data_IF_284917963984
#
_entry.id   IF_284917963984
#
_cell.length_a   1.000
_cell.length_b   1.000
_cell.length_c   1.000
_cell.angle_alpha   90.00
_cell.angle_beta   90.00
_cell.angle_gamma   90.00
#
_symmetry.space_group_name_H-M   'P 1'
#
loop_
_entity.id
_entity.type
_entity.pdbx_description
1 polymer ?
#
# COMPACT_ATOMS: atom_id res chain seq x y z
N UNK A 1 -14.32 -11.51 -14.87
CA UNK A 1 -13.43 -12.51 -14.09
C UNK A 1 -11.87 -12.10 -13.40
N UNK A 2 -11.88 -12.67 -12.28
CA UNK A 2 -10.39 -11.43 -11.30
C UNK A 2 -9.65 -11.55 -12.44
N UNK A 3 -8.22 -10.43 -12.21
CA UNK A 3 -7.55 -10.38 -12.95
C UNK A 3 -5.66 -10.10 -12.10
N UNK A 4 -4.92 -10.94 -12.35
CA UNK A 4 -4.14 -10.51 -11.45
C UNK A 4 -3.19 -9.17 -11.78
N UNK A 5 -2.22 -8.54 -10.90
CA UNK A 5 -1.86 -8.02 -11.24
C UNK A 5 -0.41 -7.92 -11.99
N UNK A 6 0.15 -9.23 -12.05
CA UNK A 6 1.11 -9.52 -13.43
C UNK A 6 0.12 -9.06 -14.64
N UNK A 7 -1.25 -9.50 -15.25
CA UNK A 7 -1.62 -9.45 -16.02
C UNK A 7 -2.08 -7.79 -16.56
N UNK A 8 -2.82 -6.52 -15.12
CA UNK A 8 -2.33 -5.73 -15.71
C UNK A 8 -1.24 -4.95 -15.74
N UNK A 9 0.16 -5.22 -15.10
CA UNK A 9 1.12 -4.74 -15.61
C UNK A 9 1.58 -4.86 -16.96
N UNK A 10 1.37 -6.73 -17.03
CA UNK A 10 1.90 -6.61 -18.73
C UNK A 10 0.55 -6.05 -19.86
N UNK A 11 -0.16 -5.23 -19.56
CA UNK A 11 -1.08 -4.60 -20.39
C UNK A 11 -1.07 -3.54 -20.29
N UNK A 12 -0.19 -3.08 -19.57
CA UNK A 12 0.00 -1.32 -18.78
C UNK A 12 -1.83 -1.11 -18.56
N UNK A 13 -2.05 -1.83 -17.91
CA UNK A 13 -3.61 -1.40 -17.21
C UNK A 13 -3.68 -1.09 -15.66
N UNK A 14 -2.70 -0.51 -14.69
CA UNK A 14 -2.76 -0.07 -13.61
C UNK A 14 -3.04 0.95 -13.66
N UNK A 15 -4.69 1.11 -13.32
CA UNK A 15 -5.00 2.34 -12.97
C UNK A 15 -5.05 2.84 -11.38
N UNK A 16 -5.70 4.36 -11.14
CA UNK A 16 -5.77 4.66 -10.18
C UNK A 16 -6.12 4.06 -8.42
N UNK A 17 -7.35 3.36 -9.40
CA UNK A 17 -8.04 2.28 -8.46
C UNK A 17 -7.21 1.15 -7.97
N UNK A 18 -6.45 0.70 -9.01
CA UNK A 18 -5.72 -0.67 -8.76
C UNK A 18 -4.80 -0.18 -7.49
N UNK A 19 -3.99 1.00 -7.99
CA UNK A 19 -2.82 1.94 -6.44
C UNK A 19 -3.37 2.17 -5.63
N UNK A 20 -4.65 2.54 -5.40
CA UNK A 20 -5.27 2.62 -4.81
C UNK A 20 -5.76 1.66 -3.25
N UNK A 21 -6.25 0.57 -4.33
CA UNK A 21 -5.85 -0.67 -3.27
C UNK A 21 -5.24 -1.49 -2.70
N UNK A 22 -3.68 -1.06 -3.91
CA UNK A 22 -2.47 -1.85 -3.33
C UNK A 22 -1.85 -0.87 -2.10
N UNK A 23 -2.21 0.18 -2.09
CA UNK A 23 -1.98 1.62 -1.02
C UNK A 23 -2.77 0.78 0.17
N UNK A 24 -4.06 0.79 0.05
CA UNK A 24 -5.01 0.78 1.51
C UNK A 24 -5.45 -0.80 2.10
N UNK A 25 -5.05 -1.66 0.89
CA UNK A 25 -5.08 -3.22 1.20
C UNK A 25 -4.45 -3.91 1.32
N UNK A 26 -3.28 -3.70 0.91
CA UNK A 26 -2.05 -4.55 0.37
C UNK A 26 -1.96 -5.47 2.12
N UNK A 27 -1.20 -4.45 2.52
CA UNK A 27 -0.50 -4.59 3.61
C UNK A 27 -1.47 -5.86 5.05
N UNK A 28 -3.02 -5.35 4.97
CA UNK A 28 -3.88 -5.84 5.74
C UNK A 28 -4.12 -7.16 5.00
N UNK A 29 -4.03 -7.46 4.09
CA UNK A 29 -4.64 -8.64 3.19
C UNK A 29 -3.10 -9.39 3.10
N UNK A 30 -1.85 -9.09 3.47
CA UNK A 30 -0.71 -10.00 3.77
C UNK A 30 -0.84 -10.41 5.52
N UNK A 31 -1.23 -9.61 6.15
CA UNK A 31 -1.61 -10.07 7.78
C UNK A 31 -2.22 -10.91 7.34
N UNK A 32 -3.30 -10.97 7.12
CA UNK A 32 -4.76 -12.42 6.85
C UNK A 32 -3.81 -13.43 6.31
N UNK A 33 -3.20 -13.29 5.18
CA UNK A 33 -2.52 -14.47 5.24
C UNK A 33 -1.82 -15.22 5.91
N UNK A 34 -0.87 -14.35 6.61
CA UNK A 34 0.45 -15.16 7.56
C UNK A 34 -1.26 -15.29 8.70
N UNK A 35 -2.07 -14.94 9.27
CA UNK A 35 -2.55 -15.44 10.39
C UNK A 35 -3.31 -16.86 9.97
N UNK A 36 -3.68 -17.01 8.39
CA UNK A 36 -3.91 -18.35 8.24
C UNK A 36 -3.10 -19.39 8.12
N UNK A 37 -1.94 -18.84 8.39
CA UNK A 37 -0.67 -19.90 8.42
C UNK A 37 -0.38 -20.31 6.60
N UNK A 38 -0.58 -19.61 6.29
CA UNK A 38 -0.35 -19.89 4.48
C UNK A 38 1.39 -19.34 4.34
N UNK A 39 1.61 -20.62 3.32
CA UNK A 39 3.12 -20.64 2.86
C UNK A 39 3.33 -20.13 1.59
N UNK A 40 4.58 -19.66 1.84
CA UNK A 40 5.16 -19.16 0.23
C UNK A 40 5.17 -17.64 0.65
N UNK A 41 5.94 -16.56 -0.58
CA UNK A 41 5.87 -15.76 -0.73
C UNK A 41 5.03 -15.12 -1.65
N UNK A 42 4.85 -13.60 -2.46
CA UNK A 42 4.48 -13.01 -2.81
C UNK A 42 5.08 -12.55 -4.53
N UNK A 43 4.24 -12.39 -5.38
CA UNK A 43 4.39 -11.57 -6.46
C UNK A 43 3.71 -11.28 -6.92
N UNK A 44 3.74 -10.82 -8.34
CA UNK A 44 2.95 -9.85 -9.06
C UNK A 44 1.49 -10.98 -8.91
N UNK A 45 2.08 -12.03 -9.14
CA UNK A 45 0.63 -13.07 -9.46
C UNK A 45 -0.16 -13.35 -8.50
N UNK A 46 0.08 -13.23 -7.74
CA UNK A 46 -0.45 -13.17 -5.72
C UNK A 46 -1.90 -12.05 -5.31
N UNK A 47 -1.18 -11.42 -6.45
CA UNK A 47 -2.33 -9.78 -6.23
C UNK A 47 -3.45 -10.19 -6.97
N UNK A 48 -4.92 -10.34 -6.58
CA UNK A 48 -6.15 -10.15 -7.55
C UNK A 48 -6.94 -9.43 -7.37
N UNK A 49 -7.48 -8.72 -8.51
CA UNK A 49 -8.41 -7.76 -8.62
C UNK A 49 -9.87 -8.58 -8.82
N UNK A 50 -10.86 -7.66 -7.95
CA UNK A 50 -12.41 -8.08 -8.87
C UNK A 50 -12.39 -7.35 -10.21
N UNK A 51 -13.57 -7.72 -11.01
CA UNK A 51 -13.68 -7.24 -12.12
C UNK A 51 -13.86 -5.34 -11.81
N UNK A 52 -14.91 -5.14 -11.09
CA UNK A 52 -14.81 -3.98 -10.93
C UNK A 52 -13.96 -2.31 -9.80
N UNK A 53 -12.59 -3.90 -9.58
CA UNK A 53 -11.42 -3.35 -8.95
C UNK A 53 -12.23 -2.43 -7.58
N UNK A 54 -13.16 -2.98 -6.65
CA UNK A 54 -13.52 -3.36 -5.09
C UNK A 54 -12.73 -4.01 -4.26
N UNK A 55 -12.43 -5.18 -4.83
CA UNK A 55 -11.62 -5.89 -4.17
C UNK A 55 -10.59 -6.62 -4.53
N UNK A 56 -9.51 -6.71 -3.61
CA UNK A 56 -8.55 -7.29 -3.53
C UNK A 56 -7.73 -8.36 -3.03
N UNK A 57 -7.31 -9.41 -3.22
CA UNK A 57 -7.21 -10.59 -2.71
C UNK A 57 -5.55 -11.04 -2.90
N UNK A 58 -5.24 -11.39 -1.62
CA UNK A 58 -3.54 -11.91 -1.90
C UNK A 58 -3.31 -13.29 -2.15
N UNK A 59 -2.76 -14.27 -3.11
CA UNK A 59 -2.46 -15.94 -2.65
C UNK A 59 -1.24 -16.06 -3.02
N UNK A 60 -0.77 -16.85 -2.32
CA UNK A 60 0.87 -17.15 -1.79
C UNK A 60 1.38 -17.61 -2.76
N UNK A 61 2.81 -17.46 -3.16
CA UNK A 61 3.25 -18.32 -4.56
C UNK A 61 4.18 -18.94 -3.82
N UNK A 62 4.35 -20.64 -4.29
CA UNK A 62 5.55 -21.67 -3.90
C UNK A 62 5.31 -22.06 -2.79
N UNK A 63 5.63 -23.14 -2.33
CA UNK A 63 6.06 -24.19 -1.14
C UNK A 63 6.75 -23.81 0.09
N UNK A 64 7.72 -22.36 -0.08
CA UNK A 64 8.43 -22.40 0.76
C UNK A 64 8.47 -21.54 1.58
N UNK A 65 8.53 -21.38 2.99
CA UNK A 65 7.82 -20.39 3.63
C UNK A 65 8.87 -19.42 3.94
N UNK A 66 8.26 -18.21 3.96
CA UNK A 66 9.21 -16.61 3.97
C UNK A 66 8.68 -15.69 4.95
N UNK A 67 9.77 -15.46 5.55
CA UNK A 67 10.19 -14.76 6.69
C UNK A 67 9.76 -13.07 6.60
N UNK A 68 9.24 -12.45 7.50
CA UNK A 68 8.66 -11.17 7.29
C UNK A 68 9.29 -10.21 6.38
N UNK A 69 10.95 -10.39 6.65
CA UNK A 69 11.83 -9.48 5.82
C UNK A 69 11.68 -9.86 4.59
N UNK A 70 11.67 -11.25 4.06
CA UNK A 70 11.45 -11.58 2.73
C UNK A 70 10.31 -11.33 2.11
N UNK A 71 8.76 -11.05 2.96
CA UNK A 71 7.65 -10.75 1.98
C UNK A 71 7.74 -9.05 2.17
N UNK A 72 7.97 -8.47 3.09
CA UNK A 72 8.52 -7.16 2.87
C UNK A 72 9.09 -6.45 1.46
N UNK A 73 10.30 -7.39 1.25
CA UNK A 73 11.38 -7.06 0.01
C UNK A 73 10.64 -7.35 -1.10
N UNK A 74 9.65 -8.76 -0.91
CA UNK A 74 9.17 -8.87 -2.07
C UNK A 74 8.06 -7.88 -2.76
N UNK A 75 6.92 -7.41 -1.41
CA UNK A 75 5.92 -6.71 -1.72
C UNK A 75 6.77 -5.29 -2.89
N UNK A 76 8.34 -4.74 -1.56
CA UNK A 76 8.62 -3.82 -2.50
C UNK A 76 8.72 -3.59 -3.92
N UNK A 77 9.63 -5.28 -3.99
CA UNK A 77 9.28 -5.48 -5.48
C UNK A 77 8.15 -5.15 -6.63
N UNK A 78 6.81 -5.92 -5.88
CA UNK A 78 5.39 -5.96 -6.53
C UNK A 78 4.99 -4.17 -7.00
N UNK A 79 5.22 -3.62 -5.43
CA UNK A 79 5.03 -1.82 -5.49
C UNK A 79 5.70 -1.60 -6.73
N UNK A 80 7.11 -1.85 -6.68
CA UNK A 80 7.76 -0.96 -7.70
C UNK A 80 7.21 -1.18 -9.10
N UNK A 81 7.05 -2.26 -9.41
CA UNK A 81 6.46 -2.84 -10.66
C UNK A 81 5.36 -1.96 -11.23
N UNK A 82 4.54 -2.04 -10.22
CA UNK A 82 3.06 -1.73 -10.26
C UNK A 82 3.03 -0.04 -10.57
N UNK A 83 3.98 0.59 -9.48
CA UNK A 83 3.97 2.29 -9.91
C UNK A 83 4.74 2.84 -11.25
N UNK A 84 5.79 2.00 -11.34
CA UNK A 84 6.52 2.19 -13.11
C UNK A 84 5.30 2.05 -13.92
N UNK A 85 4.56 0.82 -13.84
CA UNK A 85 3.14 0.52 -14.51
C UNK A 85 2.30 1.68 -15.28
N UNK A 86 2.06 2.20 -13.46
CA UNK A 86 1.04 3.27 -13.74
C UNK A 86 1.28 4.13 -14.20
N UNK A 87 0.16 5.52 -14.45
CA UNK A 87 0.08 6.63 -15.73
C UNK A 87 0.62 7.88 -14.63
N UNK A 88 0.48 7.85 -13.31
CA UNK A 88 0.76 8.75 -12.37
C UNK A 88 2.39 8.64 -11.33
N UNK A 89 3.40 7.56 -11.60
CA UNK A 89 4.36 7.46 -11.05
C UNK A 89 4.20 8.00 -9.78
N UNK A 90 3.22 7.98 -8.43
CA UNK A 90 3.96 8.72 -7.23
C UNK A 90 5.09 8.37 -6.35
N UNK A 91 5.65 9.26 -6.39
CA UNK A 91 7.03 9.26 -5.64
C UNK A 91 7.14 8.51 -4.49
N UNK A 92 6.08 8.74 -3.44
CA UNK A 92 6.39 8.72 -2.31
C UNK A 92 6.00 7.02 -1.93
N UNK A 93 5.36 6.48 -3.33
CA UNK A 93 5.31 4.70 -3.15
C UNK A 93 6.78 4.10 -3.78
N UNK A 94 6.90 4.95 -5.03
CA UNK A 94 8.76 4.63 -5.16
C UNK A 94 9.43 4.15 -3.87
N UNK A 95 9.37 5.49 -3.07
CA UNK A 95 10.16 5.39 -1.92
C UNK A 95 10.15 4.48 -1.07
N UNK A 96 9.00 4.18 -0.86
CA UNK A 96 8.38 3.01 -0.23
C UNK A 96 8.95 1.61 -0.27
N UNK A 97 8.71 1.20 -1.56
CA UNK A 97 9.13 0.30 -2.83
C UNK A 97 10.68 0.38 -2.48
N UNK A 98 11.61 1.41 -2.73
CA UNK A 98 12.89 0.86 -2.81
C UNK A 98 13.44 0.77 -1.79
N UNK A 99 12.73 1.26 -0.21
CA UNK A 99 12.76 1.20 1.15
C UNK A 99 12.54 -0.45 1.59
N UNK A 100 11.90 -0.98 1.15
CA UNK A 100 11.48 -2.19 0.92
C UNK A 100 12.37 -2.98 0.72
N UNK A 101 12.81 -2.71 -0.61
CA UNK A 101 13.66 -4.17 -1.20
C UNK A 101 15.30 -3.77 -0.68
N UNK A 102 15.65 -2.48 -0.18
CA UNK A 102 17.13 -2.05 0.44
C UNK A 102 16.98 -2.45 1.51
N UNK A 103 15.89 -3.12 2.43
CA UNK A 103 16.23 -3.10 3.88
C UNK A 103 15.99 -2.25 4.83
N UNK A 104 15.66 -0.95 4.48
CA UNK A 104 15.37 -0.13 5.38
C UNK A 104 14.01 -0.59 5.99
N UNK A 105 12.88 -0.82 5.24
CA UNK A 105 12.09 -1.14 6.16
C UNK A 105 11.68 -2.54 5.74
N UNK A 106 11.84 -3.47 7.00
CA UNK A 106 11.86 -4.67 7.68
C UNK A 106 10.47 -5.78 7.97
N UNK A 107 9.96 -5.10 8.42
CA UNK A 107 8.69 -5.62 9.19
C UNK A 107 7.68 -4.69 8.47
N UNK A 108 6.35 -5.88 8.90
CA UNK A 108 5.13 -5.61 8.26
C UNK A 108 4.55 -3.85 8.98
N UNK A 109 4.54 -4.04 10.32
CA UNK A 109 4.19 -2.85 10.84
C UNK A 109 4.79 -1.52 10.48
N UNK A 110 6.08 -1.32 9.93
CA UNK A 110 6.81 0.10 9.54
C UNK A 110 6.02 -0.03 8.03
N UNK A 111 6.46 -1.10 7.48
CA UNK A 111 5.47 -0.99 6.05
C UNK A 111 3.71 -0.19 6.39
N UNK A 112 3.29 -0.49 6.99
CA UNK A 112 2.00 -0.26 7.58
C UNK A 112 1.90 1.20 7.82
N UNK A 113 2.71 1.30 8.91
CA UNK A 113 3.21 2.77 8.80
C UNK A 113 3.10 3.87 7.69
N UNK A 114 4.15 3.59 6.92
CA UNK A 114 4.76 4.34 6.01
C UNK A 114 3.49 4.41 4.86
N UNK A 115 2.99 3.17 4.65
CA UNK A 115 1.59 2.99 3.41
C UNK A 115 0.53 4.36 4.33
N UNK A 116 0.08 4.14 5.33
CA UNK A 116 -0.88 5.12 6.16
C UNK A 116 -0.48 6.63 6.24
N UNK A 117 0.79 6.74 6.23
CA UNK A 117 1.39 7.91 6.63
C UNK A 117 0.61 9.31 6.07
N UNK A 118 0.26 9.08 4.73
CA UNK A 118 0.49 10.02 4.26
C UNK A 118 -1.00 10.49 4.08
N UNK A 119 -2.19 9.44 4.66
CA UNK A 119 -3.90 10.08 4.99
C UNK A 119 -3.34 11.06 6.14
N UNK A 120 -2.65 10.62 7.19
CA UNK A 120 -2.50 11.20 8.28
C UNK A 120 -2.16 13.31 7.91
N UNK A 121 -0.77 12.72 7.35
CA UNK A 121 -0.34 14.56 6.83
C UNK A 121 -0.87 14.85 6.17
N UNK A 122 -2.11 14.38 5.03
CA UNK A 122 -2.69 15.32 4.48
C UNK A 122 -4.12 15.73 5.04
N UNK A 123 -4.43 14.87 6.13
CA UNK A 123 -5.71 15.45 6.73
C UNK A 123 -5.53 16.11 7.89
N UNK A 124 -4.80 15.43 8.43
CA UNK A 124 -4.54 16.68 10.04
C UNK A 124 -4.22 17.78 10.53
N UNK A 125 -3.11 18.46 9.35
CA UNK A 125 -2.46 19.47 9.14
C UNK A 125 -3.78 20.41 8.91
N UNK A 126 -4.40 20.26 7.57
CA UNK A 126 -5.55 21.13 7.55
C UNK A 126 -6.76 21.25 8.56
N UNK A 127 -6.51 20.01 9.06
CA UNK A 127 -7.93 20.25 10.14
C UNK A 127 -7.43 20.81 11.66
N UNK A 128 -5.91 20.93 11.85
CA UNK A 128 -5.23 21.35 12.80
C UNK A 128 -5.44 22.58 12.21
N UNK A 129 -4.93 23.76 11.64
CA UNK A 129 -5.20 24.99 11.11
C UNK A 129 -6.40 25.25 11.11
N UNK A 130 -7.33 24.64 10.94
CA UNK A 130 -9.04 25.20 10.85
C UNK A 130 -9.57 25.44 12.14
N UNK A 131 -9.08 24.48 13.08
CA UNK A 131 -9.41 24.22 14.66
C UNK A 131 -8.61 25.29 15.37
N UNK A 132 -7.67 26.20 15.25
CA UNK A 132 -6.74 26.69 15.45
C UNK A 132 -7.18 28.31 14.98
N UNK A 133 -7.67 28.44 14.09
CA UNK A 133 -8.07 29.34 13.24
C UNK A 133 -9.44 29.96 13.87
N UNK A 134 -10.42 28.90 14.31
CA UNK A 134 -11.95 28.99 15.20
C UNK A 134 -11.28 29.13 16.39
N UNK A 135 -10.71 28.87 17.26
CA UNK A 135 -10.09 29.15 18.71
C UNK A 135 -9.55 30.31 19.02
N UNK A 136 -8.87 30.98 17.69
CA UNK A 136 -8.39 32.33 17.66
C UNK A 136 -9.62 33.43 17.50
N UNK A 137 -10.18 33.14 16.77
CA UNK A 137 -11.73 33.44 16.09
C UNK A 137 -12.72 33.98 17.38
N UNK A 138 -13.21 32.98 18.65
CA UNK A 138 -13.80 32.91 19.23
C UNK A 138 -12.99 33.77 20.64
N UNK A 139 -11.74 33.15 21.15
CA UNK A 139 -10.99 34.34 21.56
C UNK A 139 -10.85 35.67 21.38
N UNK A 140 -10.67 36.33 20.28
CA UNK A 140 -10.81 37.73 19.83
C UNK A 140 -12.76 38.29 20.11
N UNK A 141 -13.20 37.33 20.05
CA UNK A 141 -15.18 38.06 19.84
C UNK A 141 -15.32 37.71 20.93
N UNK A 142 -14.77 37.23 22.05
CA UNK A 142 -14.79 36.88 23.91
C UNK A 142 -14.32 38.40 24.47
N UNK A 143 -13.19 38.79 24.02
CA UNK A 143 -12.92 40.07 24.32
C UNK A 143 -13.41 41.67 23.57
#
# INVERSE_FOLDING_TARGET
>A
MPISLKTLIDRREVNTRVMALLQQRAVAAIYEVREKGETGTIDERSFVFSDDFRTMEIYPVGDTSADERQIVAAFGEVLMNAVIASPNHPKRLIKIARDCTNGEIRDLENLDLRMERRLSDTIYIPLIAIILTLLLLLFYLSH
#
